data_IF_532041845389
#
_entry.id   IF_532041845389
#
_cell.length_a   1.000
_cell.length_b   1.000
_cell.length_c   1.000
_cell.angle_alpha   90.00
_cell.angle_beta   90.00
_cell.angle_gamma   90.00
#
_symmetry.space_group_name_H-M   'P 1'
#
loop_
_entity.id
_entity.type
_entity.pdbx_description
1 polymer ?
#
# COMPACT_ATOMS: atom_id res chain seq x y z
N UNK A 1 -3.92 -37.96 -18.25
CA UNK A 1 -3.44 -36.68 -18.73
C UNK A 1 -3.62 -35.56 -18.42
N UNK A 2 -5.06 -34.98 -19.37
CA UNK A 2 -6.02 -34.42 -19.45
C UNK A 2 -6.03 -33.42 -18.13
N UNK A 3 -6.76 -33.88 -17.21
CA UNK A 3 -7.26 -33.52 -15.95
C UNK A 3 -6.38 -32.55 -14.89
N UNK A 4 -5.23 -33.38 -15.08
CA UNK A 4 -3.88 -32.59 -14.58
C UNK A 4 -3.05 -31.29 -14.98
N UNK A 5 -3.58 -30.90 -16.06
CA UNK A 5 -3.28 -29.58 -17.28
C UNK A 5 -4.10 -28.79 -16.60
N UNK A 6 -5.47 -29.03 -16.48
CA UNK A 6 -6.98 -27.88 -16.13
C UNK A 6 -6.17 -27.19 -14.67
N UNK A 7 -5.91 -28.36 -13.62
CA UNK A 7 -5.35 -27.89 -12.65
C UNK A 7 -4.37 -26.69 -12.55
N UNK A 8 -3.33 -26.79 -13.27
CA UNK A 8 -2.14 -26.05 -13.52
C UNK A 8 -2.22 -24.29 -14.28
N UNK A 9 -3.54 -24.66 -14.71
CA UNK A 9 -4.17 -22.61 -15.67
C UNK A 9 -4.71 -22.66 -14.09
N UNK A 10 -5.70 -23.51 -13.66
CA UNK A 10 -6.48 -22.89 -12.66
C UNK A 10 -5.66 -22.06 -11.57
N UNK A 11 -4.59 -22.79 -11.48
CA UNK A 11 -3.32 -22.17 -10.01
C UNK A 11 -2.41 -20.72 -10.97
N UNK A 12 -2.27 -20.92 -11.70
CA UNK A 12 -1.53 -19.88 -12.27
C UNK A 12 -2.66 -18.27 -12.61
N UNK A 13 -3.77 -19.12 -12.07
CA UNK A 13 -5.06 -17.75 -13.14
C UNK A 13 -5.78 -16.96 -11.88
N UNK A 14 -5.54 -17.94 -10.74
CA UNK A 14 -5.26 -17.95 -9.25
C UNK A 14 -4.51 -16.84 -8.34
N UNK A 15 -3.20 -17.32 -8.70
CA UNK A 15 -1.77 -17.08 -8.40
C UNK A 15 -1.81 -15.37 -9.64
N UNK A 16 -2.32 -14.88 -10.29
CA UNK A 16 -2.29 -13.72 -10.61
C UNK A 16 -3.17 -12.72 -10.34
N UNK A 17 -4.46 -13.49 -10.24
CA UNK A 17 -5.10 -12.73 -10.09
C UNK A 17 -5.55 -12.35 -7.87
N UNK A 18 -4.75 -13.08 -7.45
CA UNK A 18 -4.72 -13.31 -5.88
C UNK A 18 -3.72 -11.95 -6.02
N UNK A 19 -2.39 -11.74 -6.64
CA UNK A 19 -1.11 -10.84 -6.20
C UNK A 19 -2.20 -9.63 -6.72
N UNK A 20 -2.88 -9.49 -7.54
CA UNK A 20 -3.41 -7.95 -7.93
C UNK A 20 -4.55 -7.58 -7.26
N UNK A 21 -4.81 -8.23 -6.56
CA UNK A 21 -5.90 -8.11 -5.58
C UNK A 21 -5.02 -8.17 -4.02
N UNK A 22 -3.81 -8.24 -3.43
CA UNK A 22 -2.84 -8.56 -2.64
C UNK A 22 -2.47 -6.96 -2.78
N UNK A 23 -2.06 -6.85 -4.09
CA UNK A 23 -1.25 -5.67 -4.47
C UNK A 23 -2.29 -4.40 -4.12
N UNK A 24 -3.35 -4.54 -4.92
CA UNK A 24 -4.59 -3.25 -4.45
C UNK A 24 -5.02 -2.92 -2.90
N UNK A 25 -5.46 -4.36 -2.61
CA UNK A 25 -5.06 -4.22 -0.85
C UNK A 25 -3.87 -3.78 0.03
N UNK A 26 -2.42 -3.41 -0.74
CA UNK A 26 -1.61 -3.18 -0.11
C UNK A 26 -1.64 -1.49 -0.37
N UNK A 27 -1.62 -1.23 -1.41
CA UNK A 27 -1.81 0.02 -2.15
C UNK A 27 -3.16 0.99 -1.13
N UNK A 28 -4.37 -0.34 -0.26
CA UNK A 28 -4.97 0.63 -0.09
C UNK A 28 -5.24 -0.09 1.66
N UNK A 29 -3.88 -0.02 2.18
CA UNK A 29 -3.01 -0.21 3.58
C UNK A 29 -2.89 1.18 3.59
N UNK A 30 -3.93 1.89 4.42
CA UNK A 30 -3.69 3.12 5.01
C UNK A 30 -3.01 3.83 5.41
N UNK A 31 -2.45 4.65 4.22
CA UNK A 31 -1.26 6.04 4.02
C UNK A 31 -1.78 6.47 5.37
N UNK A 32 -0.83 6.73 6.58
CA UNK A 32 -0.86 7.46 7.58
C UNK A 32 0.27 8.42 7.80
N UNK A 33 0.40 9.47 8.02
CA UNK A 33 1.03 10.29 8.69
C UNK A 33 1.61 10.23 10.45
N UNK A 34 3.24 10.10 10.67
CA UNK A 34 3.73 9.85 11.66
C UNK A 34 4.73 10.88 12.00
N UNK A 35 4.03 11.66 13.10
CA UNK A 35 4.84 12.92 13.35
C UNK A 35 5.77 12.78 14.45
N UNK A 36 7.34 12.83 14.25
CA UNK A 36 7.81 12.89 15.30
C UNK A 36 9.07 14.18 15.72
N UNK A 37 8.87 14.07 17.27
CA UNK A 37 9.64 15.60 17.81
C UNK A 37 10.50 15.53 18.07
N UNK A 38 11.26 16.37 18.75
CA UNK A 38 12.77 16.34 19.49
C UNK A 38 13.20 15.39 20.55
N UNK A 39 11.75 15.68 21.11
CA UNK A 39 11.44 15.12 22.85
C UNK A 39 11.53 13.80 22.75
N UNK A 40 11.58 12.98 21.20
CA UNK A 40 11.36 11.63 21.02
C UNK A 40 10.15 10.91 21.24
N UNK A 41 8.73 12.10 21.23
CA UNK A 41 7.43 11.71 21.47
C UNK A 41 6.97 11.39 19.92
N UNK A 42 5.95 10.64 19.62
CA UNK A 42 5.55 10.54 18.46
C UNK A 42 3.83 10.84 18.42
N UNK A 43 3.35 11.09 17.51
CA UNK A 43 2.08 10.97 17.15
C UNK A 43 1.70 10.68 15.87
N UNK A 44 0.67 9.60 15.44
CA UNK A 44 0.24 8.92 14.51
C UNK A 44 -1.14 10.18 14.13
N UNK A 45 -1.43 9.91 12.87
CA UNK A 45 -2.34 10.54 12.36
C UNK A 45 -3.30 10.08 11.53
N UNK A 46 -4.35 9.38 11.83
CA UNK A 46 -5.50 8.57 10.79
C UNK A 46 -5.27 9.41 9.50
N UNK A 47 -5.28 8.56 9.02
CA UNK A 47 -5.26 8.68 7.05
C UNK A 47 -6.72 9.76 7.03
N UNK A 48 -7.75 9.54 7.92
CA UNK A 48 -9.05 10.57 7.74
C UNK A 48 -9.00 11.23 8.45
N UNK A 49 -7.95 11.61 9.16
CA UNK A 49 -7.55 13.09 9.98
C UNK A 49 -7.49 14.47 8.69
N UNK A 50 -8.04 15.54 9.46
CA UNK A 50 -7.97 16.82 8.14
C UNK A 50 -6.39 16.77 7.76
N UNK A 51 -5.74 16.74 9.45
CA UNK A 51 -4.51 17.12 9.14
C UNK A 51 -4.11 16.18 8.00
N UNK A 52 -4.11 14.39 8.32
CA UNK A 52 -3.39 13.69 7.56
C UNK A 52 -3.62 13.70 5.94
N UNK A 53 -4.82 14.23 5.74
CA UNK A 53 -5.26 14.63 4.52
C UNK A 53 -4.81 15.28 3.66
N UNK A 54 -4.08 16.88 4.54
CA UNK A 54 -2.92 17.55 3.83
C UNK A 54 -1.85 17.51 3.89
N UNK A 55 -0.98 16.44 4.82
CA UNK A 55 0.48 15.93 5.33
C UNK A 55 0.71 14.99 3.65
N UNK A 56 -0.35 14.12 3.89
CA UNK A 56 0.07 12.87 2.76
C UNK A 56 0.68 13.77 1.30
N UNK A 57 -0.25 14.40 0.83
CA UNK A 57 0.09 14.37 -0.78
C UNK A 57 1.56 15.16 -0.52
N UNK A 58 1.55 16.26 0.50
CA UNK A 58 3.15 16.50 -0.21
C UNK A 58 4.48 15.51 0.48
N UNK A 59 4.27 14.61 1.37
CA UNK A 59 4.27 13.46 1.27
C UNK A 59 5.34 12.62 0.32
N UNK A 60 3.91 12.70 -0.19
CA UNK A 60 4.14 11.73 -2.23
C UNK A 60 4.69 12.86 -3.09
N UNK A 61 4.28 14.07 -3.15
CA UNK A 61 5.44 14.82 -4.10
C UNK A 61 7.25 14.50 -3.35
N UNK A 62 7.55 15.23 -2.15
CA UNK A 62 9.13 14.68 -1.78
C UNK A 62 9.43 13.38 -2.01
N UNK A 63 8.76 12.09 -2.18
CA UNK A 63 8.98 10.81 -2.26
C UNK A 63 9.17 10.82 -4.10
N UNK A 64 8.33 11.83 -4.70
CA UNK A 64 8.75 11.60 -6.02
C UNK A 64 9.57 12.05 -6.53
N UNK A 65 9.66 13.44 -5.96
CA UNK A 65 11.08 14.09 -6.42
C UNK A 65 12.12 13.58 -6.08
N UNK A 66 12.56 12.55 -5.10
CA UNK A 66 14.05 12.06 -4.53
C UNK A 66 14.07 10.80 -5.37
N UNK A 67 13.30 10.17 -5.96
CA UNK A 67 13.14 8.81 -6.80
C UNK A 67 13.84 9.18 -8.49
N UNK A 68 13.28 10.57 -9.01
CA UNK A 68 13.98 10.94 -10.08
C UNK A 68 14.87 11.95 -9.92
#
# INVERSE_FOLDING_TARGET
>A
MRRRRGLGLVLLLGASGGFALLRRRARRARERADLYFEDGSMVSLDERSPEAMRLLPLGRDLLHAVRD
#
